data_IF_967055136781
#
_entry.id   IF_967055136781
#
_cell.length_a   1.000
_cell.length_b   1.000
_cell.length_c   1.000
_cell.angle_alpha   90.00
_cell.angle_beta   90.00
_cell.angle_gamma   90.00
#
_symmetry.space_group_name_H-M   'P 1'
#
loop_
_entity.id
_entity.type
_entity.pdbx_description
1 polymer ?
#
# COMPACT_ATOMS: atom_id res chain seq x y z
N UNK A 1 -0.91 -0.86 16.15
CA UNK A 1 -0.01 -1.40 15.48
C UNK A 1 -0.15 -3.16 15.90
N UNK A 2 -0.36 -3.53 14.97
CA UNK A 2 -1.00 -5.50 15.48
C UNK A 2 0.49 -5.98 15.50
N UNK A 3 0.03 -7.03 16.69
CA UNK A 3 1.03 -8.16 17.01
C UNK A 3 1.72 -8.81 15.70
N UNK A 4 1.56 -9.07 14.85
CA UNK A 4 1.66 -9.72 13.64
C UNK A 4 2.57 -8.84 12.50
N UNK A 5 2.90 -7.49 12.69
CA UNK A 5 2.86 -6.34 11.99
C UNK A 5 4.36 -5.95 13.08
N UNK A 6 4.24 -6.12 14.12
CA UNK A 6 5.45 -5.62 15.00
C UNK A 6 6.53 -6.96 14.91
N UNK A 7 6.09 -8.26 14.84
CA UNK A 7 6.89 -8.94 14.92
C UNK A 7 7.79 -8.56 13.48
N UNK A 8 7.43 -8.57 12.58
CA UNK A 8 7.55 -8.44 11.13
C UNK A 8 8.57 -7.64 10.88
N UNK A 9 8.20 -5.96 12.06
CA UNK A 9 9.26 -5.06 12.14
C UNK A 9 10.35 -4.86 12.37
N UNK A 10 10.24 -5.83 13.71
CA UNK A 10 11.00 -6.13 14.66
C UNK A 10 12.68 -7.10 13.76
N UNK A 11 11.83 -8.08 12.29
CA UNK A 11 12.77 -9.13 11.74
C UNK A 11 13.66 -8.56 11.27
N UNK A 12 12.87 -7.25 10.37
CA UNK A 12 13.75 -6.29 8.97
C UNK A 12 14.18 -5.61 10.28
N UNK A 13 14.46 -4.65 11.49
CA UNK A 13 15.06 -4.29 12.36
C UNK A 13 16.39 -4.92 12.37
N UNK A 14 16.35 -6.29 12.92
CA UNK A 14 17.32 -6.81 13.27
C UNK A 14 18.61 -7.49 12.33
N UNK A 15 17.58 -7.74 10.72
CA UNK A 15 18.34 -7.70 9.79
C UNK A 15 19.20 -6.70 9.35
N UNK A 16 18.97 -5.49 10.16
CA UNK A 16 19.65 -4.25 8.92
C UNK A 16 21.24 -3.82 10.20
N UNK A 17 22.33 -3.54 9.36
CA UNK A 17 23.77 -3.41 9.83
C UNK A 17 23.20 -2.36 11.45
N UNK A 18 24.50 -2.55 11.78
CA UNK A 18 24.38 -1.95 13.30
C UNK A 18 24.35 -0.50 13.12
N UNK A 19 25.03 0.21 12.01
CA UNK A 19 25.17 1.66 11.50
C UNK A 19 23.70 2.26 11.26
N UNK A 20 22.89 1.52 10.39
CA UNK A 20 21.41 1.78 10.30
C UNK A 20 21.03 1.96 11.26
N UNK A 21 21.30 0.57 12.22
CA UNK A 21 19.72 0.47 13.42
C UNK A 21 20.57 1.37 14.12
N UNK A 22 21.50 1.93 14.20
CA UNK A 22 21.55 3.04 15.20
C UNK A 22 21.58 4.47 14.66
N UNK A 23 21.54 4.94 13.17
CA UNK A 23 20.95 5.88 12.62
C UNK A 23 19.38 6.28 13.12
N UNK A 24 18.10 4.98 13.13
CA UNK A 24 17.08 4.69 13.15
C UNK A 24 16.74 4.96 14.83
N UNK A 25 17.42 4.69 15.69
CA UNK A 25 16.99 4.91 17.13
C UNK A 25 17.61 6.45 17.48
N UNK A 26 18.74 7.00 16.70
CA UNK A 26 18.72 8.74 16.86
C UNK A 26 18.02 8.75 16.76
N UNK A 27 17.16 8.77 15.04
CA UNK A 27 16.06 10.02 14.77
C UNK A 27 14.79 9.31 15.09
N UNK A 28 15.03 8.07 15.69
CA UNK A 28 13.28 7.90 16.71
C UNK A 28 13.56 8.73 18.28
N UNK A 29 15.00 8.80 18.46
CA UNK A 29 14.94 10.03 20.07
C UNK A 29 14.53 10.85 20.00
N UNK A 30 15.31 11.64 18.41
CA UNK A 30 14.82 12.87 17.87
C UNK A 30 13.23 13.10 18.02
N UNK A 31 12.89 12.22 17.45
CA UNK A 31 11.12 12.65 16.92
C UNK A 31 10.68 12.59 17.86
N UNK A 32 10.48 11.47 19.41
CA UNK A 32 10.32 11.17 20.81
C UNK A 32 10.41 12.51 21.30
N UNK A 33 11.53 13.27 21.72
CA UNK A 33 11.79 14.58 22.28
C UNK A 33 10.82 15.52 21.66
N UNK A 34 10.58 15.30 20.58
CA UNK A 34 10.16 16.95 19.68
C UNK A 34 8.44 16.70 19.57
N UNK A 35 8.14 15.35 19.80
CA UNK A 35 6.57 14.84 19.79
C UNK A 35 6.21 15.65 21.74
N UNK A 36 7.16 15.00 22.38
CA UNK A 36 6.45 14.82 23.64
C UNK A 36 7.02 16.72 24.17
N UNK A 37 7.53 17.51 23.76
CA UNK A 37 7.70 19.20 23.49
C UNK A 37 6.25 20.02 23.30
N UNK A 38 6.04 18.91 22.09
CA UNK A 38 4.64 19.74 21.17
C UNK A 38 3.67 19.59 22.28
N UNK A 39 3.68 18.45 22.76
CA UNK A 39 2.27 17.99 23.85
C UNK A 39 2.46 18.60 25.53
N UNK A 40 3.72 18.90 25.43
CA UNK A 40 4.09 20.01 26.48
C UNK A 40 3.57 21.33 26.43
N UNK A 41 3.66 21.82 24.85
CA UNK A 41 3.19 23.40 24.94
C UNK A 41 2.20 23.16 24.83
N UNK A 42 0.94 22.36 23.99
CA UNK A 42 -0.56 22.52 23.92
C UNK A 42 -1.08 22.16 25.19
N UNK A 43 -0.46 22.21 26.59
CA UNK A 43 -0.79 21.62 27.94
C UNK A 43 -1.00 23.06 28.81
N UNK A 44 -0.58 24.43 28.16
CA UNK A 44 -0.37 25.98 28.06
C UNK A 44 -1.71 26.06 27.55
N UNK A 45 -2.48 27.18 28.23
CA UNK A 45 -3.89 28.44 27.53
C UNK A 45 -5.15 27.27 27.35
N UNK A 46 -5.87 26.85 28.57
CA UNK A 46 -7.34 27.44 28.95
C UNK A 46 -7.81 28.49 29.66
N UNK A 47 -8.61 29.65 29.43
CA UNK A 47 -8.36 30.88 30.23
C UNK A 47 -9.69 30.42 31.67
N UNK A 48 -10.34 29.14 31.67
CA UNK A 48 -11.31 28.18 32.88
C UNK A 48 -10.37 27.47 33.95
N UNK A 49 -9.58 27.14 34.00
CA UNK A 49 -8.59 26.43 34.67
C UNK A 49 -8.85 24.84 34.84
N UNK A 50 -9.72 24.60 34.11
CA UNK A 50 -10.17 23.07 34.18
C UNK A 50 -9.64 22.23 33.56
N UNK A 51 -8.45 21.58 34.06
CA UNK A 51 -7.96 20.67 33.09
C UNK A 51 -8.98 19.29 32.76
N UNK A 52 -9.40 19.40 31.38
CA UNK A 52 -9.82 18.20 30.98
C UNK A 52 -8.50 17.39 30.10
N UNK A 53 -7.60 16.91 31.58
CA UNK A 53 -6.47 15.86 31.20
C UNK A 53 -6.93 14.50 30.68
N UNK A 54 -7.42 14.34 29.42
CA UNK A 54 -7.33 12.79 28.62
C UNK A 54 -5.99 12.35 29.36
N UNK A 55 -6.76 11.47 30.03
CA UNK A 55 -5.67 10.53 30.89
C UNK A 55 -4.11 10.62 30.29
N UNK A 56 -3.21 10.61 31.35
CA UNK A 56 -1.65 10.01 31.57
C UNK A 56 -1.65 9.13 30.24
N UNK A 57 -1.44 9.32 29.03
CA UNK A 57 -1.17 8.21 28.35
C UNK A 57 0.77 8.14 28.36
N UNK A 58 1.17 6.69 28.59
CA UNK A 58 1.91 6.52 28.99
C UNK A 58 2.89 7.24 27.88
N UNK A 59 3.65 7.62 27.93
CA UNK A 59 5.28 8.01 26.62
C UNK A 59 4.94 7.01 25.93
N UNK A 60 5.03 6.39 24.17
CA UNK A 60 5.28 5.62 24.02
C UNK A 60 6.79 5.45 24.00
N UNK A 61 6.99 3.54 24.05
CA UNK A 61 8.64 3.58 24.11
C UNK A 61 9.53 3.65 22.67
N UNK A 62 10.56 3.87 23.07
CA UNK A 62 11.67 4.45 22.22
C UNK A 62 11.45 2.95 20.93
N UNK A 63 11.49 1.96 21.20
CA UNK A 63 11.23 1.07 20.30
C UNK A 63 9.78 1.02 19.93
N UNK A 64 8.98 1.19 20.15
CA UNK A 64 7.97 2.09 19.54
C UNK A 64 8.28 2.70 17.98
N UNK A 65 9.14 4.08 18.23
CA UNK A 65 9.31 5.19 17.89
C UNK A 65 10.47 4.59 16.67
N UNK A 66 11.29 3.66 16.97
CA UNK A 66 12.01 2.78 15.68
C UNK A 66 10.76 2.22 15.07
N UNK A 67 10.21 1.28 15.26
CA UNK A 67 9.37 0.44 14.57
C UNK A 67 8.38 1.91 13.56
N UNK A 68 7.78 2.57 13.96
CA UNK A 68 7.21 3.59 12.99
C UNK A 68 8.16 4.05 12.03
N UNK A 69 9.27 3.95 12.19
CA UNK A 69 10.27 4.59 11.65
C UNK A 69 10.69 3.86 10.64
N UNK A 70 10.85 2.41 10.86
CA UNK A 70 11.08 1.28 10.31
C UNK A 70 9.93 0.97 8.97
N UNK A 71 9.01 0.97 9.62
CA UNK A 71 7.69 0.70 8.39
C UNK A 71 7.69 2.25 7.73
N UNK A 72 7.92 3.42 7.94
CA UNK A 72 8.05 4.36 6.59
C UNK A 72 9.16 4.56 5.80
N UNK A 73 10.36 3.79 6.41
CA UNK A 73 11.25 3.77 5.34
C UNK A 73 11.76 2.65 4.34
N UNK A 74 10.72 1.70 5.29
CA UNK A 74 11.19 0.09 4.43
C UNK A 74 9.35 0.05 3.82
N UNK A 75 8.34 0.56 4.03
CA UNK A 75 7.19 0.52 3.29
C UNK A 75 7.71 0.89 2.04
N UNK A 76 8.22 1.76 1.66
CA UNK A 76 8.30 2.72 0.22
C UNK A 76 9.52 1.66 -0.29
N UNK A 77 10.94 1.30 0.64
CA UNK A 77 11.58 0.21 -0.38
C UNK A 77 10.94 -0.77 -1.09
N UNK A 78 9.89 -1.54 -0.04
CA UNK A 78 9.30 -2.37 -0.51
C UNK A 78 8.17 -1.65 -1.31
N UNK A 79 7.54 -1.02 -2.04
CA UNK A 79 7.09 -0.45 -3.25
C UNK A 79 7.77 -0.04 -4.56
N UNK A 80 9.10 0.32 -4.45
CA UNK A 80 9.93 0.43 -4.96
C UNK A 80 11.23 -0.93 -5.59
N UNK A 81 11.08 -1.86 -4.85
CA UNK A 81 11.26 -3.66 -5.11
C UNK A 81 10.99 -4.09 -4.82
N UNK A 82 9.18 -3.47 -4.95
CA UNK A 82 8.38 -4.95 -5.36
C UNK A 82 7.32 -4.56 -6.51
N UNK A 83 7.84 -3.17 -7.39
CA UNK A 83 7.86 -3.67 -9.07
C UNK A 83 8.92 -4.96 -9.52
N UNK A 84 9.21 -5.44 -8.57
CA UNK A 84 9.45 -7.11 -9.11
C UNK A 84 9.02 -7.09 -10.94
N UNK A 85 9.62 -7.19 -11.85
CA UNK A 85 9.24 -7.61 -12.91
C UNK A 85 8.17 -8.73 -12.77
N UNK A 86 6.79 -8.63 -12.11
CA UNK A 86 5.96 -9.77 -12.27
C UNK A 86 5.75 -9.88 -14.33
N UNK A 87 5.85 -10.81 -14.41
CA UNK A 87 5.44 -10.86 -15.97
C UNK A 87 3.92 -9.76 -16.15
N UNK A 88 4.01 -9.05 -17.11
CA UNK A 88 3.11 -8.08 -17.77
C UNK A 88 2.75 -8.98 -18.65
N UNK A 89 1.72 -10.09 -18.80
CA UNK A 89 0.74 -10.59 -19.84
C UNK A 89 -0.11 -9.90 -20.23
N UNK A 90 -0.09 -9.50 -21.53
CA UNK A 90 -1.05 -9.05 -22.76
C UNK A 90 -2.25 -9.95 -22.75
N UNK A 91 -3.37 -9.12 -22.48
CA UNK A 91 -4.76 -9.59 -23.28
C UNK A 91 -5.71 -9.23 -24.09
N UNK A 92 -6.76 -9.54 -24.15
CA UNK A 92 -8.18 -8.79 -24.69
C UNK A 92 -8.94 -8.48 -23.95
N UNK A 93 -9.38 -7.80 -23.62
CA UNK A 93 -11.21 -7.63 -22.33
C UNK A 93 -11.93 -8.10 -23.24
N UNK A 94 -12.64 -9.75 -23.14
CA UNK A 94 -13.84 -9.72 -24.15
C UNK A 94 -15.15 -9.43 -23.24
N UNK A 95 -15.06 -9.54 -22.13
CA UNK A 95 -16.07 -9.26 -20.98
C UNK A 95 -15.91 -8.16 -19.72
N UNK A 96 -16.84 -7.31 -19.26
CA UNK A 96 -16.60 -6.77 -18.09
C UNK A 96 -17.83 -6.73 -17.02
N UNK A 97 -17.63 -7.08 -16.39
CA UNK A 97 -18.58 -6.85 -14.91
C UNK A 97 -17.79 -5.64 -13.47
N UNK A 98 -19.16 -5.59 -12.62
CA UNK A 98 -18.83 -5.01 -11.85
C UNK A 98 -17.07 -5.09 -10.83
N UNK A 99 -15.91 -4.73 -11.30
CA UNK A 99 -15.25 -4.48 -10.21
C UNK A 99 -13.98 -5.98 -11.00
N UNK A 100 -14.50 -6.67 -12.15
CA UNK A 100 -14.06 -7.72 -12.79
C UNK A 100 -14.05 -7.85 -14.42
N UNK A 101 -12.84 -8.00 -14.83
CA UNK A 101 -12.72 -8.01 -16.43
C UNK A 101 -12.37 -9.72 -16.43
N UNK A 102 -13.41 -10.28 -17.96
CA UNK A 102 -13.07 -11.17 -18.38
C UNK A 102 -11.75 -11.17 -19.54
N UNK A 103 -11.13 -12.15 -19.45
CA UNK A 103 -9.65 -11.33 -20.43
C UNK A 103 -9.17 -12.68 -21.00
N UNK A 104 -8.67 -12.15 -22.21
CA UNK A 104 -8.49 -14.01 -23.25
C UNK A 104 -6.51 -13.19 -23.37
N UNK A 105 -5.82 -14.21 -22.99
CA UNK A 105 -4.74 -14.20 -23.17
C UNK A 105 -4.24 -14.28 -24.67
N UNK A 106 -2.69 -13.26 -25.15
CA UNK A 106 -2.19 -13.81 -26.37
C UNK A 106 -1.51 -15.21 -26.43
N UNK A 107 -2.35 -15.96 -27.11
CA UNK A 107 -2.25 -17.66 -27.82
C UNK A 107 -2.89 -18.95 -26.50
N UNK A 108 -3.98 -17.94 -26.00
CA UNK A 108 -4.85 -19.04 -25.09
C UNK A 108 -6.03 -18.92 -25.72
N UNK A 109 -7.42 -20.08 -25.80
CA UNK A 109 -8.69 -20.18 -26.09
C UNK A 109 -9.06 -19.63 -25.44
N UNK A 110 -8.84 -20.26 -23.97
CA UNK A 110 -10.31 -19.76 -22.92
C UNK A 110 -9.88 -18.58 -22.38
N UNK A 111 -11.16 -17.90 -22.09
CA UNK A 111 -11.09 -16.38 -21.07
C UNK A 111 -10.82 -17.14 -19.89
N UNK A 112 -9.94 -15.83 -18.67
CA UNK A 112 -9.59 -15.57 -18.18
C UNK A 112 -10.23 -15.08 -17.36
N UNK A 113 -10.75 -14.93 -15.23
CA UNK A 113 -11.11 -13.75 -14.85
C UNK A 113 -10.08 -13.45 -14.16
N UNK A 114 -10.28 -11.98 -14.45
CA UNK A 114 -9.11 -11.32 -13.30
C UNK A 114 -9.54 -9.59 -13.03
N UNK A 115 -9.31 -9.75 -11.49
CA UNK A 115 -9.90 -8.49 -10.95
C UNK A 115 -9.20 -7.30 -11.44
N UNK A 116 -10.15 -6.14 -11.55
CA UNK A 116 -9.63 -4.66 -11.86
C UNK A 116 -8.76 -3.86 -10.58
N UNK A 117 -7.79 -3.32 -10.48
CA UNK A 117 -6.98 -2.71 -10.01
C UNK A 117 -7.91 -1.43 -9.31
N UNK A 118 -7.07 -1.18 -8.07
CA UNK A 118 -8.30 -0.53 -6.97
C UNK A 118 -8.55 0.82 -7.51
N UNK A 119 -7.55 1.69 -8.55
CA UNK A 119 -8.14 2.83 -8.99
C UNK A 119 -8.69 2.82 -10.54
N UNK A 120 -8.79 1.11 -11.35
CA UNK A 120 -9.05 1.18 -12.61
C UNK A 120 -11.01 0.41 -11.79
N UNK A 121 -10.99 0.33 -10.59
CA UNK A 121 -12.68 -0.53 -10.19
C UNK A 121 -13.28 1.45 -10.38
N UNK A 122 -12.80 2.40 -9.63
CA UNK A 122 -12.96 3.31 -9.15
C UNK A 122 -13.46 4.16 -10.63
N UNK A 123 -12.83 4.31 -11.61
CA UNK A 123 -13.04 4.57 -13.07
C UNK A 123 -13.85 3.71 -14.49
N UNK A 124 -14.21 2.91 -13.60
CA UNK A 124 -14.48 1.33 -14.80
C UNK A 124 -15.01 2.22 -15.77
N UNK A 125 -16.44 2.70 -15.54
CA UNK A 125 -16.82 3.62 -16.97
C UNK A 125 -15.81 4.25 -17.92
N UNK A 126 -14.67 4.90 -17.98
CA UNK A 126 -14.46 5.41 -18.78
C UNK A 126 -12.85 4.84 -18.68
N UNK A 127 -12.54 4.24 -18.13
CA UNK A 127 -10.78 3.53 -17.53
C UNK A 127 -10.75 2.48 -18.95
N UNK A 128 -11.93 1.42 -18.50
CA UNK A 128 -11.98 0.18 -19.68
C UNK A 128 -13.56 -0.38 -20.36
N UNK A 129 -13.18 -1.34 -21.22
CA UNK A 129 -13.81 -1.23 -22.10
C UNK A 129 -13.45 -2.63 -22.86
N UNK A 130 -15.00 -3.38 -23.42
CA UNK A 130 -14.69 -4.39 -24.09
C UNK A 130 -13.96 -4.44 -25.50
N UNK A 131 -12.95 -5.00 -25.27
CA UNK A 131 -12.45 -4.85 -26.93
C UNK A 131 -10.56 -4.20 -26.97
N UNK A 132 -10.45 -3.23 -25.17
CA UNK A 132 -9.36 -3.18 -24.81
C UNK A 132 -7.90 -4.23 -24.33
N UNK A 133 -6.93 -3.91 -25.08
CA UNK A 133 -6.12 -4.29 -24.85
C UNK A 133 -5.34 -3.88 -23.51
N UNK A 134 -4.73 -4.79 -22.76
CA UNK A 134 -4.76 -4.52 -21.26
C UNK A 134 -3.24 -5.60 -20.76
N UNK A 135 -2.79 -5.37 -19.67
CA UNK A 135 -1.69 -5.50 -19.01
C UNK A 135 -2.38 -6.10 -17.52
N UNK A 136 -1.88 -7.58 -17.42
CA UNK A 136 -2.27 -8.03 -16.38
C UNK A 136 -1.23 -8.71 -15.29
N UNK A 137 -1.18 -8.58 -14.50
CA UNK A 137 -0.08 -9.36 -13.37
C UNK A 137 -0.74 -10.29 -12.55
N UNK A 138 -0.07 -11.51 -12.14
CA UNK A 138 -0.11 -12.15 -11.28
C UNK A 138 -0.07 -12.24 -9.82
N UNK A 139 -1.25 -11.95 -8.88
CA UNK A 139 -0.84 -11.79 -7.66
C UNK A 139 -0.89 -12.96 -6.45
N UNK A 140 0.65 -13.23 -6.22
CA UNK A 140 0.97 -14.21 -5.00
C UNK A 140 0.21 -13.66 -3.94
N UNK A 141 -1.01 -13.82 -3.64
CA UNK A 141 -2.02 -14.15 -2.61
C UNK A 141 -2.35 -15.10 -1.70
N UNK A 142 -1.99 -15.35 -0.37
CA UNK A 142 -1.91 -16.48 0.52
C UNK A 142 -3.26 -16.78 0.50
N UNK A 143 -4.06 -17.72 -0.22
CA UNK A 143 -5.35 -18.43 0.50
C UNK A 143 -6.25 -18.26 -0.63
N UNK A 144 -6.23 -17.35 -1.55
CA UNK A 144 -7.13 -17.79 -2.68
C UNK A 144 -6.17 -18.37 -4.23
N UNK A 145 -7.58 -19.11 -5.20
CA UNK A 145 -6.94 -19.29 -6.70
C UNK A 145 -6.48 -18.01 -7.40
N UNK A 146 -5.17 -18.50 -8.21
CA UNK A 146 -4.28 -17.36 -8.80
C UNK A 146 -4.85 -15.91 -9.17
N UNK A 147 -4.92 -15.20 -8.39
CA UNK A 147 -5.45 -13.95 -8.80
C UNK A 147 -4.65 -13.17 -9.33
N UNK A 148 -5.48 -13.25 -11.33
CA UNK A 148 -5.13 -12.31 -11.72
C UNK A 148 -5.40 -10.73 -11.71
N UNK A 149 -4.78 -9.79 -11.60
CA UNK A 149 -4.97 -8.61 -11.76
C UNK A 149 -4.65 -7.60 -12.96
N UNK A 150 -5.71 -6.91 -13.80
CA UNK A 150 -5.59 -6.05 -14.43
C UNK A 150 -4.45 -4.28 -14.03
N UNK A 151 -3.61 -4.31 -14.63
CA UNK A 151 -2.50 -3.47 -14.15
C UNK A 151 -3.08 -1.61 -15.03
N UNK A 152 -3.17 -2.35 -16.02
CA UNK A 152 -3.09 -1.18 -17.02
C UNK A 152 -3.75 -1.37 -18.71
N UNK A 153 -4.25 0.04 -18.92
CA UNK A 153 -5.64 -0.46 -20.28
C UNK A 153 -4.47 -0.06 -20.98
N UNK A 154 -3.85 -0.39 -21.99
CA UNK A 154 -3.09 0.06 -23.26
C UNK A 154 -3.92 0.95 -24.19
N UNK A 155 -3.41 2.39 -25.06
CA UNK A 155 -3.68 3.21 -25.72
C UNK A 155 -4.37 2.68 -26.64
N UNK A 156 -5.77 3.08 -27.03
CA UNK A 156 -6.75 2.67 -27.70
C UNK A 156 -6.67 3.43 -29.00
N UNK A 157 -6.67 2.27 -30.13
CA UNK A 157 -6.46 2.78 -31.95
C UNK A 157 -8.20 3.51 -32.02
N UNK A 158 -8.82 3.40 -31.20
CA UNK A 158 -10.46 3.72 -32.28
C UNK A 158 -11.30 3.66 -30.42
N UNK A 159 -12.23 4.63 -30.46
CA UNK A 159 -13.31 4.24 -29.35
C UNK A 159 -14.50 4.53 -29.56
N UNK A 160 -15.64 3.90 -29.56
CA UNK A 160 -16.82 3.54 -29.65
C UNK A 160 -17.73 4.38 -28.21
N UNK A 161 -18.16 5.35 -28.60
CA UNK A 161 -18.97 6.08 -27.43
C UNK A 161 -20.38 6.26 -27.35
N UNK A 162 -20.97 6.02 -26.65
CA UNK A 162 -22.86 6.40 -26.52
C UNK A 162 -23.19 7.44 -26.36
N UNK A 163 -23.57 8.40 -27.24
CA UNK A 163 -24.36 10.34 -26.57
C UNK A 163 -25.00 9.96 -25.33
#
# INVERSE_FOLDING_TARGET
MNKHQKTKLEAILESLPKDERDRLYDQARKQRSDAQKRRGAKARETYDGERVGRGKRRPDPLHDWVLRLVDKEYAHKRVDEGQGQQELTQGLVVGLTRRRATVLLDGQTEPMLARLSADMAGRQQSAIAVGDRVSITELDLPGEEEQHEVVNVLPRTSKLARP
#
